data_IF_446000284011
#
_entry.id   IF_446000284011
#
_cell.length_a   1.000
_cell.length_b   1.000
_cell.length_c   1.000
_cell.angle_alpha   90.00
_cell.angle_beta   90.00
_cell.angle_gamma   90.00
#
_symmetry.space_group_name_H-M   'P 1'
#
loop_
_entity.id
_entity.type
_entity.pdbx_description
1 polymer ?
#
# COMPACT_ATOMS: atom_id res chain seq x y z
N UNK A 1 -19.60 13.25 24.61
CA UNK A 1 -21.15 13.17 23.79
C UNK A 1 -20.90 12.55 22.74
N UNK A 2 -21.58 10.98 23.36
CA UNK A 2 -21.46 9.32 23.05
C UNK A 2 -21.92 9.46 21.32
N UNK A 3 -20.55 9.04 20.84
CA UNK A 3 -20.75 8.56 19.04
C UNK A 3 -21.11 7.32 18.59
N UNK A 4 -22.87 6.99 18.86
CA UNK A 4 -23.54 6.03 18.59
C UNK A 4 -22.79 5.02 17.46
N UNK A 5 -22.10 5.88 16.59
CA UNK A 5 -21.63 4.67 15.09
C UNK A 5 -20.23 5.01 15.35
N UNK A 6 -19.73 3.89 15.68
CA UNK A 6 -17.71 3.79 15.19
C UNK A 6 -18.27 4.01 13.24
N UNK A 7 -16.86 5.24 13.30
CA UNK A 7 -16.27 5.38 11.74
C UNK A 7 -14.75 4.50 12.27
N UNK A 8 -15.02 3.26 10.94
CA UNK A 8 -14.45 2.62 11.12
C UNK A 8 -12.91 3.32 10.33
N UNK A 9 -12.50 4.30 11.31
CA UNK A 9 -11.09 4.86 10.67
C UNK A 9 -9.49 4.08 10.34
N UNK A 10 -10.24 2.29 10.29
CA UNK A 10 -8.96 1.67 10.07
C UNK A 10 -8.74 1.60 8.41
N UNK A 11 -9.23 2.28 7.68
CA UNK A 11 -9.06 2.47 6.05
C UNK A 11 -7.32 3.38 6.52
N UNK A 12 -7.54 4.60 7.23
CA UNK A 12 -6.19 5.74 6.86
C UNK A 12 -5.20 5.10 7.27
N UNK A 13 -5.29 3.63 8.48
CA UNK A 13 -4.35 3.47 9.12
C UNK A 13 -4.04 2.03 7.70
N UNK A 14 -4.41 1.98 6.71
CA UNK A 14 -3.98 1.08 5.95
C UNK A 14 -3.14 1.39 4.84
N UNK A 15 -4.22 2.76 4.45
CA UNK A 15 -3.41 3.66 3.37
C UNK A 15 -2.04 4.45 4.16
N UNK A 16 -2.04 4.66 4.78
CA UNK A 16 -0.37 4.86 5.48
C UNK A 16 0.15 3.73 5.66
N UNK A 17 -0.03 2.23 5.71
CA UNK A 17 1.11 1.20 6.01
C UNK A 17 0.99 0.83 4.45
N UNK A 18 0.31 1.61 3.62
CA UNK A 18 0.81 1.38 1.61
C UNK A 18 1.70 2.43 1.03
N UNK A 19 1.09 3.66 1.55
CA UNK A 19 2.23 4.70 1.71
C UNK A 19 3.46 4.38 1.83
N UNK A 20 3.89 4.17 3.00
CA UNK A 20 4.87 3.64 3.49
C UNK A 20 6.29 2.42 2.96
N UNK A 21 4.91 1.42 2.43
CA UNK A 21 5.46 0.33 1.72
C UNK A 21 6.01 1.14 0.27
N UNK A 22 5.60 1.92 -0.24
CA UNK A 22 5.85 2.39 -1.30
C UNK A 22 6.84 3.35 -1.24
N UNK A 23 7.18 3.98 -0.41
CA UNK A 23 8.30 4.82 0.48
C UNK A 23 9.49 3.69 0.65
N UNK A 24 9.46 2.49 1.13
CA UNK A 24 10.15 1.65 1.39
C UNK A 24 10.58 1.11 -0.72
N UNK A 25 10.42 1.35 -0.71
CA UNK A 25 10.39 0.35 -2.29
C UNK A 25 10.91 1.40 -3.14
N UNK A 26 10.74 2.87 -3.12
CA UNK A 26 10.85 3.78 -3.85
C UNK A 26 13.07 3.75 -3.06
N UNK A 27 12.80 3.92 -2.26
CA UNK A 27 14.22 3.79 -1.40
C UNK A 27 15.20 2.71 -2.15
N UNK A 28 14.33 1.55 -2.00
CA UNK A 28 15.41 0.27 -2.60
C UNK A 28 15.62 0.66 -4.14
N UNK A 29 14.47 1.15 -4.85
CA UNK A 29 15.34 0.71 -6.41
C UNK A 29 16.16 2.00 -6.72
N UNK A 30 16.30 3.43 -5.81
CA UNK A 30 16.75 4.19 -5.96
C UNK A 30 18.59 3.84 -5.20
N UNK A 31 18.52 2.83 -4.23
CA UNK A 31 20.14 2.07 -4.13
C UNK A 31 20.14 1.53 -5.40
N UNK A 32 19.23 0.79 -6.39
CA UNK A 32 19.75 0.16 -7.47
C UNK A 32 20.48 0.56 -8.21
N UNK A 33 19.98 2.27 -8.64
CA UNK A 33 20.17 3.15 -9.54
C UNK A 33 21.91 3.43 -8.96
N UNK A 34 22.13 3.72 -7.70
CA UNK A 34 23.40 4.40 -7.14
C UNK A 34 24.93 3.34 -6.96
N UNK A 35 24.15 2.17 -6.68
CA UNK A 35 25.57 1.17 -6.40
C UNK A 35 25.52 -0.11 -7.38
N UNK A 36 26.05 0.30 -8.53
CA UNK A 36 26.86 -1.05 -9.60
C UNK A 36 27.37 -1.91 -9.49
N UNK A 37 26.76 -3.33 -8.95
CA UNK A 37 26.44 -4.34 -9.50
C UNK A 37 27.16 -5.26 -7.91
N UNK A 38 27.05 -4.74 -6.83
CA UNK A 38 26.87 -5.65 -5.40
C UNK A 38 26.00 -6.45 -4.86
N UNK A 39 25.10 -6.15 -5.28
CA UNK A 39 23.83 -6.26 -4.30
C UNK A 39 22.01 -6.36 -5.49
N UNK A 40 22.40 -6.53 -6.55
CA UNK A 40 21.06 -5.89 -7.51
C UNK A 40 20.13 -7.16 -6.99
N UNK A 41 20.51 -8.67 -7.26
CA UNK A 41 19.73 -9.74 -6.89
C UNK A 41 19.14 -9.33 -5.15
N UNK A 42 20.06 -8.96 -4.34
CA UNK A 42 19.14 -9.24 -3.17
C UNK A 42 18.22 -7.79 -2.99
N UNK A 43 18.38 -6.79 -3.23
CA UNK A 43 17.63 -5.63 -3.87
C UNK A 43 16.15 -5.81 -4.44
N UNK A 44 15.98 -6.80 -5.65
CA UNK A 44 15.29 -7.05 -6.57
C UNK A 44 14.20 -8.27 -5.76
N UNK A 45 14.80 -8.59 -5.04
CA UNK A 45 14.22 -9.58 -4.28
C UNK A 45 13.52 -8.67 -2.81
N UNK A 46 14.27 -7.69 -2.24
CA UNK A 46 13.44 -7.40 -1.39
C UNK A 46 12.08 -6.48 -2.55
N UNK A 47 12.56 -5.91 -3.35
CA UNK A 47 11.26 -5.08 -4.19
C UNK A 47 10.11 -6.07 -4.36
N UNK A 48 10.34 -7.71 -4.63
CA UNK A 48 9.19 -8.61 -4.61
C UNK A 48 8.28 -8.54 -3.31
N UNK A 49 9.26 -8.74 -2.44
CA UNK A 49 9.10 -8.67 -0.85
C UNK A 49 7.39 -7.63 -0.75
N UNK A 50 8.44 -6.23 -1.17
CA UNK A 50 7.43 -5.21 -1.17
C UNK A 50 6.31 -5.46 -1.69
N UNK A 51 6.39 -5.42 -2.51
CA UNK A 51 5.32 -5.86 -4.05
C UNK A 51 4.14 -6.15 -3.38
N UNK A 52 4.48 -8.04 -2.73
CA UNK A 52 3.34 -8.62 -1.81
C UNK A 52 3.01 -8.35 -0.93
N UNK A 53 3.63 -7.14 -0.25
CA UNK A 53 3.37 -6.36 1.15
C UNK A 53 2.26 -5.73 0.78
N UNK A 54 2.16 -4.54 -0.46
CA UNK A 54 1.67 -3.97 -1.03
C UNK A 54 0.04 -4.59 -1.66
N UNK A 55 0.35 -5.09 -2.23
CA UNK A 55 -0.85 -5.86 -2.89
C UNK A 55 -1.50 -6.80 -1.83
N UNK A 56 -1.10 -7.64 -0.73
CA UNK A 56 -2.07 -7.61 0.50
C UNK A 56 -2.55 -6.78 1.03
N UNK A 57 -2.20 -5.58 1.11
CA UNK A 57 -2.85 -4.24 2.21
C UNK A 57 -3.63 -3.93 1.01
N UNK A 58 -3.41 -3.96 0.07
CA UNK A 58 -4.59 -3.88 -1.34
C UNK A 58 -6.26 -5.05 -1.18
N UNK A 59 -5.68 -5.95 -1.22
CA UNK A 59 -6.64 -6.87 -0.47
C UNK A 59 -7.26 -6.81 0.70
N UNK A 60 -6.73 -6.37 1.71
CA UNK A 60 -7.52 -6.13 3.00
C UNK A 60 -7.79 -4.67 3.00
N UNK A 61 -7.86 -3.48 2.40
CA UNK A 61 -8.88 -2.59 1.93
C UNK A 61 -10.06 -3.22 1.54
N UNK A 62 -9.93 -3.95 0.51
CA UNK A 62 -10.99 -4.07 -0.22
C UNK A 62 -11.84 -5.07 0.43
N UNK A 63 -11.67 -6.12 1.20
CA UNK A 63 -12.35 -6.97 2.01
C UNK A 63 -12.70 -6.15 2.95
N UNK A 64 -12.16 -5.20 3.58
CA UNK A 64 -12.71 -4.75 4.49
C UNK A 64 -13.97 -3.52 4.18
N UNK A 65 -13.22 -2.78 3.15
CA UNK A 65 -14.59 -2.13 2.05
C UNK A 65 -15.78 -2.98 2.16
N UNK A 66 -15.84 -4.08 1.29
CA UNK A 66 -16.66 -5.03 1.16
C UNK A 66 -18.06 -5.49 2.51
N UNK A 67 -17.08 -5.19 3.85
CA UNK A 67 -17.48 -5.70 4.54
C UNK A 67 -17.97 -4.26 5.63
N UNK A 68 -17.77 -3.14 5.53
CA UNK A 68 -18.06 -1.93 6.22
C UNK A 68 -19.01 -1.26 5.52
N UNK A 69 -20.53 -0.92 6.29
CA UNK A 69 -21.64 -0.73 5.72
C UNK A 69 -21.50 0.56 5.73
N UNK A 70 -20.76 1.23 6.53
CA UNK A 70 -20.51 3.25 7.01
C UNK A 70 -19.07 3.31 6.63
N UNK A 71 -18.97 3.82 5.82
CA UNK A 71 -17.73 4.47 5.54
C UNK A 71 -17.30 5.89 6.21
N UNK A 72 -15.83 6.00 6.17
CA UNK A 72 -15.67 7.11 6.73
C UNK A 72 -15.02 8.22 5.73
N UNK A 73 -15.00 8.08 4.50
CA UNK A 73 -15.07 8.87 3.15
C UNK A 73 -15.85 8.06 2.35
N UNK A 74 -16.20 8.58 1.11
CA UNK A 74 -16.68 8.16 -0.40
C UNK A 74 -15.86 6.32 -0.11
N UNK A 75 -16.61 5.70 -1.09
CA UNK A 75 -16.18 3.90 -1.25
C UNK A 75 -15.44 4.04 -2.04
N UNK A 76 -15.90 5.03 -3.34
CA UNK A 76 -15.19 4.55 -5.02
C UNK A 76 -14.26 5.54 -4.44
N UNK A 77 -13.93 6.52 -3.64
CA UNK A 77 -12.66 7.27 -3.71
C UNK A 77 -11.62 5.84 -2.59
N UNK A 78 -12.23 4.65 -1.91
CA UNK A 78 -11.25 4.61 -0.68
C UNK A 78 -10.98 3.46 -1.67
N UNK A 79 -11.83 2.88 -2.95
CA UNK A 79 -11.00 1.62 -3.56
C UNK A 79 -10.07 2.44 -4.92
N UNK A 80 -10.51 3.59 -5.35
CA UNK A 80 -9.32 3.91 -6.07
C UNK A 80 -8.33 4.49 -5.65
N UNK A 81 -8.47 4.99 -4.31
CA UNK A 81 -6.73 5.01 -3.59
C UNK A 81 -6.25 4.01 -3.22
N UNK A 82 -6.94 2.91 -2.91
CA UNK A 82 -5.93 1.68 -2.75
C UNK A 82 -5.59 1.16 -4.06
N UNK A 83 -6.06 0.90 -5.00
CA UNK A 83 -6.11 0.72 -6.67
C UNK A 83 -4.64 1.26 -6.62
N UNK A 84 -4.81 2.86 -7.20
CA UNK A 84 -3.47 3.79 -7.41
C UNK A 84 -2.13 3.57 -6.32
N UNK A 85 -2.52 3.26 -5.03
CA UNK A 85 -1.22 3.08 -4.41
C UNK A 85 -0.31 1.67 -4.56
N UNK A 86 -1.15 0.64 -4.98
CA UNK A 86 -1.04 -0.64 -5.43
C UNK A 86 -0.05 -0.62 -6.98
N UNK A 87 -1.21 0.21 -7.87
CA UNK A 87 0.06 0.28 -8.76
C UNK A 87 1.00 1.32 -8.66
N UNK A 88 0.96 1.96 -8.02
CA UNK A 88 2.69 2.88 -7.75
C UNK A 88 3.67 2.04 -7.42
N UNK A 89 3.24 0.90 -6.53
CA UNK A 89 4.27 -0.35 -6.11
C UNK A 89 4.91 -0.95 -7.37
N UNK A 90 3.76 -1.32 -7.98
CA UNK A 90 3.82 -2.17 -9.18
C UNK A 90 4.99 -1.48 -10.40
N UNK A 91 4.40 -0.86 -10.70
CA UNK A 91 5.72 0.48 -11.03
C UNK A 91 6.96 1.09 -10.57
N UNK A 92 6.81 0.49 -9.00
CA UNK A 92 8.60 0.56 -9.14
C UNK A 92 8.95 -1.01 -8.76
N UNK A 93 8.19 -2.00 -8.89
CA UNK A 93 8.89 -3.51 -9.13
C UNK A 93 9.20 -3.60 -10.61
N UNK A 94 8.56 -2.97 -11.48
CA UNK A 94 8.92 -3.51 -12.49
C UNK A 94 10.14 -2.99 -13.77
#
# INVERSE_FOLDING_TARGET
MFRLIPREEKFFEYFDKAANNILEGAKVLVQMTDERGADFQERWKRLEELEHVGDKLTHQIIRKLNRTFITPIDREDIHSLAVALDDVMDLIEA
#
